data_IF_493694439474
#
_entry.id   IF_493694439474
#
_cell.length_a   1.000
_cell.length_b   1.000
_cell.length_c   1.000
_cell.angle_alpha   90.00
_cell.angle_beta   90.00
_cell.angle_gamma   90.00
#
_symmetry.space_group_name_H-M   'P 1'
#
loop_
_entity.id
_entity.type
_entity.pdbx_description
1 polymer ?
#
# COMPACT_ATOMS: atom_id res chain seq x y z
N UNK A 1 3.00 -17.59 5.26
CA UNK A 1 4.10 -17.94 6.38
C UNK A 1 3.92 -17.60 7.77
N UNK A 2 3.85 -18.71 8.37
CA UNK A 2 3.43 -18.44 10.04
C UNK A 2 4.30 -18.17 10.81
N UNK A 3 3.98 -17.57 12.13
CA UNK A 3 5.15 -17.09 12.95
C UNK A 3 5.85 -18.09 13.51
N UNK A 4 6.09 -19.42 13.38
CA UNK A 4 6.60 -20.31 13.63
C UNK A 4 7.92 -20.54 12.51
N UNK A 5 7.62 -20.23 11.19
CA UNK A 5 8.39 -20.51 10.18
C UNK A 5 9.00 -18.81 10.37
N UNK A 6 8.58 -17.70 10.77
CA UNK A 6 9.46 -16.64 11.22
C UNK A 6 10.32 -16.83 11.83
N UNK A 7 10.01 -17.65 12.88
CA UNK A 7 10.57 -17.47 14.54
C UNK A 7 11.94 -18.33 13.43
N UNK A 8 11.61 -19.70 12.81
CA UNK A 8 12.76 -20.50 12.98
C UNK A 8 13.77 -19.51 12.04
N UNK A 9 13.28 -19.03 11.18
CA UNK A 9 13.80 -18.22 9.87
C UNK A 9 15.23 -17.24 10.36
N UNK A 10 14.60 -16.83 11.60
CA UNK A 10 15.30 -15.90 12.70
C UNK A 10 16.21 -16.64 12.81
N UNK A 11 16.49 -17.89 13.29
CA UNK A 11 17.61 -18.07 13.52
C UNK A 11 18.89 -18.59 12.64
N UNK A 12 20.28 -19.08 13.06
CA UNK A 12 21.50 -19.27 12.56
C UNK A 12 20.60 -20.41 11.19
N UNK A 13 20.28 -21.50 11.69
CA UNK A 13 19.79 -22.36 11.08
C UNK A 13 18.76 -22.34 9.56
N UNK A 14 17.66 -21.38 10.19
CA UNK A 14 17.00 -20.88 9.28
C UNK A 14 17.70 -20.29 7.88
N UNK A 15 18.85 -19.18 8.74
CA UNK A 15 19.35 -18.15 7.82
C UNK A 15 20.08 -18.74 7.18
N UNK A 16 20.57 -19.79 7.53
CA UNK A 16 21.20 -21.14 6.56
C UNK A 16 20.86 -21.75 5.09
N UNK A 17 19.59 -22.31 5.59
CA UNK A 17 18.22 -22.86 4.98
C UNK A 17 18.42 -22.03 3.76
N UNK A 18 17.65 -20.27 3.76
CA UNK A 18 16.90 -19.92 2.98
C UNK A 18 18.48 -19.16 2.24
N UNK A 19 19.52 -18.86 2.68
CA UNK A 19 20.55 -18.66 1.89
C UNK A 19 20.92 -20.34 0.99
N UNK A 20 20.92 -21.63 1.54
CA UNK A 20 20.97 -22.75 0.51
C UNK A 20 19.81 -22.69 -0.70
N UNK A 21 18.85 -22.46 0.14
CA UNK A 21 17.46 -22.48 -1.13
C UNK A 21 17.87 -21.36 -2.33
N UNK A 22 18.32 -20.08 -1.92
CA UNK A 22 18.91 -19.51 -2.62
C UNK A 22 20.20 -19.44 -4.12
N UNK A 23 20.96 -19.99 -3.34
CA UNK A 23 22.15 -20.67 -4.31
C UNK A 23 21.38 -22.02 -5.34
N UNK A 24 20.51 -22.43 -4.60
CA UNK A 24 20.16 -23.93 -5.33
C UNK A 24 19.75 -23.37 -6.68
N UNK A 25 20.25 -24.45 -7.64
CA UNK A 25 19.96 -24.35 -9.11
C UNK A 25 19.13 -25.78 -9.44
N UNK A 26 17.93 -25.74 -10.23
CA UNK A 26 17.52 -26.96 -11.01
C UNK A 26 15.64 -27.00 -10.28
N UNK A 27 15.16 -28.08 -10.04
CA UNK A 27 13.51 -27.77 -10.17
C UNK A 27 13.10 -28.38 -8.57
N UNK A 28 12.49 -27.51 -7.93
CA UNK A 28 11.18 -27.25 -6.71
C UNK A 28 11.70 -29.04 -5.62
N UNK A 29 11.27 -29.77 -6.54
CA UNK A 29 11.49 -31.55 -6.16
C UNK A 29 13.01 -31.65 -5.56
N UNK A 30 13.81 -31.74 -6.45
CA UNK A 30 15.17 -31.65 -6.45
C UNK A 30 15.94 -31.08 -5.29
N UNK A 31 15.70 -29.87 -5.45
CA UNK A 31 16.07 -28.94 -4.15
C UNK A 31 15.29 -29.13 -2.99
N UNK A 32 14.62 -29.63 -2.95
CA UNK A 32 13.41 -29.90 -1.38
C UNK A 32 13.83 -31.03 -1.10
N UNK A 33 14.11 -32.52 -1.92
CA UNK A 33 14.94 -33.68 -1.35
C UNK A 33 16.44 -33.26 -1.15
N UNK A 34 17.16 -32.16 -1.53
CA UNK A 34 18.11 -32.09 -1.01
C UNK A 34 18.18 -31.61 0.31
N UNK A 35 17.60 -30.36 0.66
CA UNK A 35 17.33 -29.48 1.67
C UNK A 35 16.70 -30.28 2.76
N UNK A 36 16.00 -31.26 2.88
CA UNK A 36 15.33 -32.57 3.56
C UNK A 36 16.16 -33.08 4.40
N UNK A 37 17.47 -33.21 3.72
CA UNK A 37 18.44 -33.99 4.29
C UNK A 37 19.13 -33.03 5.68
N UNK A 38 19.21 -31.54 5.73
CA UNK A 38 19.70 -31.37 6.75
C UNK A 38 18.91 -30.47 7.33
N UNK A 39 17.39 -30.11 7.07
CA UNK A 39 17.07 -29.39 7.66
C UNK A 39 15.52 -29.82 7.78
N UNK A 40 14.65 -29.49 8.95
CA UNK A 40 13.08 -29.95 9.07
C UNK A 40 11.89 -29.66 7.73
N UNK A 41 12.02 -30.72 7.53
CA UNK A 41 10.89 -31.02 6.20
C UNK A 41 9.76 -29.36 6.25
N UNK A 42 9.80 -29.14 7.06
CA UNK A 42 8.59 -27.80 6.94
C UNK A 42 8.46 -26.41 6.69
N UNK A 43 10.27 -26.29 6.92
CA UNK A 43 10.65 -25.19 6.82
C UNK A 43 11.59 -25.39 5.48
N UNK A 44 11.96 -26.45 4.69
CA UNK A 44 12.32 -26.63 3.56
C UNK A 44 11.11 -26.34 2.35
N UNK A 45 10.01 -26.38 2.81
CA UNK A 45 8.97 -25.87 1.70
C UNK A 45 8.65 -24.82 1.84
N UNK A 46 8.46 -24.05 3.20
CA UNK A 46 8.42 -22.25 3.43
C UNK A 46 9.56 -22.01 2.78
N UNK A 47 10.82 -22.34 2.70
CA UNK A 47 12.05 -21.65 2.06
C UNK A 47 12.19 -20.81 0.71
N UNK A 48 11.57 -22.50 0.25
CA UNK A 48 11.51 -22.82 -1.41
C UNK A 48 10.48 -21.52 -1.67
N UNK A 49 9.09 -21.23 -0.99
CA UNK A 49 8.05 -20.24 -1.64
C UNK A 49 8.60 -19.30 -1.37
N UNK A 50 9.45 -18.82 -0.11
CA UNK A 50 9.84 -17.41 0.40
C UNK A 50 10.67 -17.11 -0.71
N UNK A 51 11.50 -18.16 -1.31
CA UNK A 51 12.64 -17.22 -2.68
C UNK A 51 11.84 -16.82 -3.87
N UNK A 52 10.57 -17.88 -3.83
CA UNK A 52 9.68 -17.60 -4.80
C UNK A 52 8.93 -16.02 -4.79
N UNK A 53 8.55 -16.03 -3.55
CA UNK A 53 8.05 -14.44 -3.10
C UNK A 53 8.98 -13.17 -3.37
N UNK A 54 10.42 -13.17 -2.62
CA UNK A 54 11.35 -12.77 -2.85
C UNK A 54 11.78 -11.95 -4.46
N UNK A 55 11.62 -12.80 -5.18
CA UNK A 55 11.85 -12.82 -6.98
C UNK A 55 10.63 -11.93 -7.22
N UNK A 56 9.67 -12.39 -6.88
CA UNK A 56 8.18 -11.54 -7.39
C UNK A 56 8.04 -10.31 -6.76
N UNK A 57 8.53 -10.28 -5.54
CA UNK A 57 8.77 -9.39 -4.64
C UNK A 57 9.59 -7.67 -4.70
N UNK A 58 10.62 -8.41 -6.01
CA UNK A 58 11.65 -7.44 -6.33
C UNK A 58 10.77 -6.23 -7.13
N UNK A 59 9.56 -6.50 -7.72
CA UNK A 59 8.60 -5.48 -8.20
C UNK A 59 8.26 -4.63 -7.91
N UNK A 60 8.23 -4.58 -6.62
CA UNK A 60 7.59 -3.75 -5.06
C UNK A 60 8.59 -3.19 -4.33
N UNK A 61 9.40 -3.60 -3.73
CA UNK A 61 10.76 -3.26 -3.03
C UNK A 61 11.38 -3.58 -3.17
N UNK A 62 12.58 -2.57 -3.03
CA UNK A 62 14.41 -2.92 -3.16
C UNK A 62 15.01 -3.70 -2.34
N UNK A 63 14.25 -4.47 -1.35
CA UNK A 63 15.49 -5.25 -0.25
C UNK A 63 13.91 -6.04 -0.42
N UNK A 64 13.38 -6.50 -1.46
CA UNK A 64 12.13 -7.82 -1.34
C UNK A 64 13.41 -8.84 -0.91
N UNK A 65 14.73 -9.10 -1.24
CA UNK A 65 15.86 -10.29 -0.63
C UNK A 65 15.93 -10.38 0.28
N UNK A 66 15.64 -9.45 1.19
CA UNK A 66 16.12 -9.92 2.94
C UNK A 66 14.79 -9.77 3.48
N UNK A 67 13.20 -9.69 2.74
CA UNK A 67 12.11 -9.40 3.43
C UNK A 67 11.40 -10.84 3.67
N UNK A 68 10.68 -10.67 3.97
CA UNK A 68 9.41 -11.88 4.65
C UNK A 68 8.34 -11.56 3.70
N UNK A 69 7.44 -12.75 3.01
CA UNK A 69 6.29 -12.62 2.47
C UNK A 69 5.29 -13.89 2.54
N UNK A 70 4.39 -13.99 2.42
CA UNK A 70 3.74 -15.01 2.11
C UNK A 70 2.72 -14.09 0.71
N UNK A 71 2.27 -15.26 -0.23
CA UNK A 71 1.73 -15.10 -1.52
C UNK A 71 0.95 -13.84 -1.30
N UNK A 72 0.28 -14.33 -0.77
CA UNK A 72 -1.23 -13.13 -0.57
C UNK A 72 -0.69 -12.02 0.19
N UNK A 73 -0.03 -11.58 1.09
CA UNK A 73 0.67 -10.16 1.52
C UNK A 73 1.45 -9.89 0.75
N UNK A 74 2.11 -10.49 0.03
CA UNK A 74 2.83 -9.65 -1.03
C UNK A 74 2.01 -9.22 -2.59
N UNK A 75 1.03 -9.93 -2.74
CA UNK A 75 -0.11 -9.64 -3.97
C UNK A 75 -0.68 -7.74 -2.98
N UNK A 76 -1.07 -8.00 -1.54
CA UNK A 76 -1.95 -6.76 -1.28
C UNK A 76 -1.08 -5.59 -1.08
N UNK A 77 -0.01 -5.93 -0.82
CA UNK A 77 0.77 -4.94 -0.07
C UNK A 77 1.07 -3.88 -1.08
N UNK A 78 1.31 -2.57 -0.29
CA UNK A 78 1.79 -1.13 -0.53
C UNK A 78 3.17 -1.48 -1.07
N UNK A 79 3.28 -0.85 -2.38
CA UNK A 79 4.66 -1.18 -3.02
C UNK A 79 5.60 0.07 -2.29
N UNK A 80 6.45 0.45 -2.41
CA UNK A 80 7.75 1.27 -1.85
C UNK A 80 7.84 2.81 -2.41
N UNK A 81 7.37 2.72 -3.91
CA UNK A 81 6.99 3.98 -4.52
C UNK A 81 5.74 4.62 -3.84
N UNK A 82 4.51 3.97 -4.15
CA UNK A 82 3.26 4.48 -3.64
C UNK A 82 3.51 4.68 -1.61
N UNK A 83 3.92 3.63 -1.24
CA UNK A 83 3.99 4.24 0.43
C UNK A 83 5.16 5.33 0.61
N UNK A 84 6.24 5.33 0.18
CA UNK A 84 7.16 6.80 -0.09
C UNK A 84 6.63 7.95 -0.35
N UNK A 85 5.95 7.86 -1.46
CA UNK A 85 5.02 8.61 -1.80
C UNK A 85 4.49 9.94 -0.87
N UNK A 86 2.89 8.62 -0.17
CA UNK A 86 2.05 8.97 0.84
C UNK A 86 2.75 9.31 1.86
N UNK A 87 4.05 8.63 2.70
CA UNK A 87 4.98 9.31 4.05
C UNK A 87 5.03 10.38 3.73
N UNK A 88 5.34 10.88 2.60
CA UNK A 88 5.64 12.52 2.77
C UNK A 88 4.61 13.38 3.26
N UNK A 89 3.08 12.94 3.05
CA UNK A 89 1.98 14.28 4.02
C UNK A 89 2.04 14.02 5.55
N UNK A 90 2.72 13.20 6.02
CA UNK A 90 2.95 12.47 7.00
C UNK A 90 4.59 13.34 8.03
N UNK A 91 5.18 13.86 7.27
CA UNK A 91 6.47 14.85 7.81
C UNK A 91 6.08 15.75 8.02
N UNK A 92 6.66 15.90 9.70
CA UNK A 92 6.14 16.83 11.07
C UNK A 92 5.51 16.32 11.76
N UNK A 93 4.55 15.20 11.89
CA UNK A 93 4.02 14.01 13.04
C UNK A 93 5.26 13.27 13.70
N UNK A 94 4.73 13.02 14.83
CA UNK A 94 5.98 12.58 15.95
C UNK A 94 5.89 10.99 15.80
N UNK A 95 4.89 10.71 16.17
CA UNK A 95 4.19 8.98 16.47
C UNK A 95 2.82 8.92 14.92
N UNK A 96 2.94 8.29 14.43
CA UNK A 96 2.03 7.83 13.45
C UNK A 96 1.52 6.14 13.23
N UNK A 97 0.41 6.16 13.71
CA UNK A 97 -0.26 4.99 13.53
C UNK A 97 -0.32 4.02 12.13
N UNK A 98 0.27 2.83 11.95
CA UNK A 98 -0.23 2.39 10.69
C UNK A 98 -1.11 1.00 11.19
N UNK A 99 -2.69 1.54 10.61
CA UNK A 99 -3.63 0.53 10.96
C UNK A 99 -3.99 -0.56 9.99
N UNK A 100 -3.65 -1.60 10.51
CA UNK A 100 -3.98 -2.99 9.30
C UNK A 100 -2.74 -3.36 8.52
N UNK A 101 -1.68 -3.07 9.15
CA UNK A 101 -0.55 -2.88 8.55
C UNK A 101 0.31 -4.35 8.11
N UNK A 102 -0.41 -5.31 8.09
CA UNK A 102 -0.46 -6.60 7.23
C UNK A 102 1.54 -6.54 7.08
N UNK A 103 2.11 -6.59 5.95
CA UNK A 103 3.28 -7.02 5.81
C UNK A 103 4.54 -5.81 6.00
N UNK A 104 3.71 -4.63 6.15
CA UNK A 104 4.82 -3.49 6.43
C UNK A 104 5.01 -2.24 5.14
N UNK A 105 4.55 -2.84 4.08
CA UNK A 105 4.63 -2.06 3.23
C UNK A 105 4.71 -0.65 3.55
N UNK A 106 3.32 -0.24 3.81
CA UNK A 106 3.41 1.53 4.64
C UNK A 106 4.22 2.10 5.26
N UNK A 107 4.36 0.63 6.78
CA UNK A 107 4.99 1.09 7.73
C UNK A 107 6.58 1.54 7.11
N UNK A 108 7.66 0.62 5.83
CA UNK A 108 8.63 1.11 5.42
C UNK A 108 8.97 2.63 4.64
N UNK A 109 7.65 3.32 4.22
CA UNK A 109 7.55 4.41 4.19
C UNK A 109 7.25 5.31 4.81
N UNK A 110 6.59 5.34 5.97
CA UNK A 110 5.94 5.76 7.20
C UNK A 110 7.41 6.27 8.36
N UNK A 111 7.93 4.83 8.35
CA UNK A 111 9.62 5.41 9.29
C UNK A 111 10.71 6.14 8.12
N UNK A 112 10.47 6.45 7.76
CA UNK A 112 11.07 7.68 6.90
C UNK A 112 10.91 9.00 7.26
N UNK A 113 9.52 8.97 7.51
CA UNK A 113 9.13 10.44 8.44
C UNK A 113 8.66 10.78 9.98
N UNK A 114 8.79 9.78 10.60
CA UNK A 114 8.28 9.44 12.13
C UNK A 114 8.13 8.38 12.95
N UNK A 115 8.07 8.14 13.93
CA UNK A 115 7.94 7.13 15.27
C UNK A 115 6.85 6.52 14.19
N UNK A 116 6.70 4.80 14.23
CA UNK A 116 5.31 4.12 14.00
C UNK A 116 5.14 3.71 14.34
N UNK A 117 3.97 3.03 15.10
CA UNK A 117 3.33 2.26 15.73
C UNK A 117 2.32 1.36 14.76
N UNK A 118 2.52 -0.02 14.54
CA UNK A 118 2.15 -0.69 13.07
C UNK A 118 0.99 -1.60 14.06
N UNK A 119 -0.59 -1.90 13.85
CA UNK A 119 -1.27 -2.24 14.50
C UNK A 119 -1.77 -3.79 13.43
N UNK A 120 -1.40 -4.66 13.41
CA UNK A 120 -2.42 -5.87 13.08
C UNK A 120 -3.12 -6.46 13.93
N UNK A 121 -4.45 -8.04 13.49
CA UNK A 121 -4.81 -8.39 14.09
C UNK A 121 -4.53 -9.90 14.17
N UNK A 122 -3.49 -10.49 12.83
CA UNK A 122 -2.97 -11.24 12.58
C UNK A 122 -1.63 -11.40 13.79
N UNK A 123 -1.10 -12.16 14.53
CA UNK A 123 0.20 -12.25 14.75
C UNK A 123 1.54 -12.34 13.88
N UNK A 124 1.12 -12.94 12.89
CA UNK A 124 1.33 -13.30 11.76
C UNK A 124 2.38 -11.92 10.53
N UNK A 125 1.30 -11.59 9.97
CA UNK A 125 1.45 -9.92 9.75
C UNK A 125 2.36 -8.97 10.23
N UNK A 126 1.53 -9.27 11.89
CA UNK A 126 2.80 -8.26 12.64
C UNK A 126 4.04 -8.62 12.81
N UNK A 127 4.53 -10.01 12.45
CA UNK A 127 5.93 -10.37 12.84
C UNK A 127 6.85 -10.35 11.61
N UNK A 128 5.76 -10.56 9.86
CA UNK A 128 6.46 -10.11 9.12
C UNK A 128 6.48 -8.45 8.81
N UNK A 129 5.87 -7.57 9.30
CA UNK A 129 6.01 -5.79 9.77
C UNK A 129 7.13 -5.80 10.30
N UNK A 130 7.58 -6.32 11.38
CA UNK A 130 8.40 -6.57 12.36
C UNK A 130 9.89 -7.06 11.46
N UNK A 131 10.18 -7.64 10.80
CA UNK A 131 10.92 -8.39 9.95
C UNK A 131 11.36 -7.14 8.67
N UNK A 132 10.32 -7.20 7.75
CA UNK A 132 10.80 -6.17 6.55
C UNK A 132 10.95 -5.36 6.97
N UNK A 133 10.42 -4.04 8.08
CA UNK A 133 10.52 -2.58 8.49
C UNK A 133 12.48 -2.89 8.83
N UNK A 134 13.05 -3.96 9.83
CA UNK A 134 14.20 -4.26 9.87
C UNK A 134 15.17 -4.39 8.93
N UNK A 135 14.44 -4.64 7.59
CA UNK A 135 15.19 -4.79 6.36
C UNK A 135 15.57 -3.99 5.89
N UNK A 136 15.54 -3.03 6.13
CA UNK A 136 15.06 -1.17 5.90
C UNK A 136 15.81 -0.72 6.90
N UNK A 137 16.28 -1.31 7.47
CA UNK A 137 17.32 -0.65 9.11
C UNK A 137 16.75 0.19 9.87
N UNK A 138 15.32 0.09 9.85
CA UNK A 138 14.72 1.03 10.24
C UNK A 138 13.95 0.42 11.99
N UNK A 139 14.14 -0.43 12.42
CA UNK A 139 13.73 -1.15 13.50
C UNK A 139 13.43 -0.06 15.15
N UNK A 140 14.56 1.07 15.40
CA UNK A 140 14.31 1.97 16.05
C UNK A 140 13.72 2.93 16.51
N UNK A 141 12.34 2.99 14.92
CA UNK A 141 11.42 4.10 14.91
C UNK A 141 10.29 3.27 14.77
N UNK A 142 10.31 1.77 15.07
CA UNK A 142 9.40 1.60 14.79
C UNK A 142 8.71 0.17 16.30
N UNK A 143 7.64 0.24 16.37
CA UNK A 143 6.86 -0.69 17.01
C UNK A 143 5.46 -1.15 16.53
N UNK A 144 5.71 -2.95 16.56
CA UNK A 144 4.22 -3.47 15.93
C UNK A 144 3.67 -3.99 17.32
N UNK A 145 2.32 -4.12 17.12
CA UNK A 145 1.14 -4.59 17.96
C UNK A 145 0.58 -5.28 17.31
N UNK A 146 0.09 -6.40 17.88
CA UNK A 146 -0.94 -7.36 17.47
C UNK A 146 -2.21 -7.29 18.12
N UNK A 147 -3.12 -6.66 17.92
CA UNK A 147 -4.44 -5.84 18.15
C UNK A 147 -5.46 -6.09 17.06
N UNK A 148 -6.77 -6.10 17.75
CA UNK A 148 -7.97 -5.94 16.60
C UNK A 148 -8.45 -4.21 16.45
N UNK A 149 -7.88 -3.53 15.63
CA UNK A 149 -8.58 -1.90 15.47
C UNK A 149 -9.81 -1.68 15.68
N UNK A 150 -10.55 -2.62 16.37
CA UNK A 150 -12.32 -2.86 16.27
C UNK A 150 -12.19 -2.77 18.12
N UNK A 151 -10.92 -2.84 18.89
CA UNK A 151 -10.57 -3.32 20.33
C UNK A 151 -9.65 -2.13 20.46
N UNK A 152 -8.90 -2.01 19.83
CA UNK A 152 -7.64 -0.68 20.16
C UNK A 152 -7.57 0.19 19.46
N UNK A 153 -7.00 0.88 19.31
CA UNK A 153 -5.82 1.97 18.55
C UNK A 153 -5.41 2.80 19.68
N UNK A 154 -3.86 2.53 18.94
CA UNK A 154 -2.58 3.61 19.73
C UNK A 154 -2.79 5.16 20.06
N UNK A 155 -2.58 5.75 20.87
CA UNK A 155 -2.85 7.24 21.26
C UNK A 155 -1.01 8.06 19.89
N UNK A 156 -1.60 8.74 19.02
CA UNK A 156 -0.55 9.31 18.06
C UNK A 156 -0.96 10.48 17.59
N UNK A 157 -0.54 11.15 16.43
CA UNK A 157 -0.67 12.20 15.87
C UNK A 157 -0.78 12.26 15.02
N UNK A 158 -0.72 11.10 14.18
CA UNK A 158 -1.46 10.98 12.52
C UNK A 158 -1.70 9.49 12.36
N UNK A 159 -3.45 8.76 11.81
CA UNK A 159 -3.06 7.49 11.55
C UNK A 159 -3.43 7.47 9.63
N UNK A 160 -2.62 5.95 9.75
CA UNK A 160 -2.95 5.55 8.06
C UNK A 160 -3.73 4.22 8.49
N UNK A 161 -4.59 4.30 7.79
CA UNK A 161 -5.38 2.75 7.70
C UNK A 161 -5.97 2.54 6.58
N UNK A 162 -5.10 0.90 6.47
CA UNK A 162 -5.09 0.30 4.73
C UNK A 162 -6.39 -1.22 5.41
N UNK A 163 -7.25 -0.89 5.67
CA UNK A 163 -8.18 -2.04 5.96
C UNK A 163 -8.50 -3.04 4.71
N UNK A 164 -8.35 -4.36 5.39
CA UNK A 164 -9.18 -5.67 4.79
C UNK A 164 -10.11 -5.52 4.03
N UNK A 165 -10.29 -5.80 2.82
CA UNK A 165 -12.08 -6.13 2.32
C UNK A 165 -12.45 -7.04 2.36
N UNK A 166 -13.63 -6.88 2.21
CA UNK A 166 -14.90 -8.23 3.18
C UNK A 166 -14.79 -9.44 1.65
N UNK A 167 -14.70 -10.47 2.23
CA UNK A 167 -14.54 -11.66 0.92
C UNK A 167 -16.39 -11.87 -0.40
N UNK A 168 -16.32 -11.66 -0.84
CA UNK A 168 -17.64 -11.82 -2.14
C UNK A 168 -17.65 -10.59 -2.92
N UNK A 169 -17.10 -9.48 -2.77
CA UNK A 169 -17.47 -8.26 -3.43
C UNK A 169 -16.49 -8.46 -4.74
N UNK A 170 -16.79 -8.01 -5.82
CA UNK A 170 -16.43 -8.14 -7.25
C UNK A 170 -15.65 -6.85 -7.40
N UNK A 171 -16.22 -5.78 -7.11
CA UNK A 171 -15.80 -4.29 -7.05
C UNK A 171 -16.52 -3.65 -5.69
N UNK A 172 -15.56 -2.87 -5.48
CA UNK A 172 -15.69 -2.07 -4.33
C UNK A 172 -16.20 -0.61 -4.19
N UNK A 173 -17.36 -0.07 -4.08
CA UNK A 173 -17.89 1.06 -4.26
C UNK A 173 -18.28 1.69 -3.10
N UNK A 174 -18.28 1.01 -1.66
CA UNK A 174 -18.57 1.51 -0.75
C UNK A 174 -17.51 1.01 0.74
N UNK A 175 -17.29 2.35 1.38
CA UNK A 175 -16.87 2.73 2.75
C UNK A 175 -16.87 1.27 4.00
N UNK A 176 -18.61 0.71 3.42
CA UNK A 176 -19.16 -0.21 4.44
C UNK A 176 -18.54 -1.75 4.07
N UNK A 177 -17.75 -1.78 2.64
CA UNK A 177 -17.55 -3.28 2.48
C UNK A 177 -16.00 -3.24 3.18
N UNK A 178 -15.20 -2.57 3.45
CA UNK A 178 -13.90 -2.78 4.15
C UNK A 178 -13.88 -3.68 5.57
N UNK A 179 -13.34 -4.07 5.96
CA UNK A 179 -12.69 -5.06 7.40
C UNK A 179 -11.97 -4.27 7.73
N UNK A 180 -11.39 -3.76 8.86
CA UNK A 180 -12.28 -3.33 9.68
C UNK A 180 -13.04 -2.55 8.94
N UNK A 181 -14.32 -2.08 9.69
CA UNK A 181 -15.67 -0.90 9.73
C UNK A 181 -14.81 0.31 9.49
N UNK A 182 -14.52 1.09 8.57
CA UNK A 182 -13.95 2.50 8.86
C UNK A 182 -14.74 2.98 9.34
N UNK A 183 -14.65 3.57 10.75
CA UNK A 183 -15.48 4.32 11.51
C UNK A 183 -14.51 5.45 12.13
N UNK A 184 -15.54 6.82 11.34
CA UNK A 184 -14.03 8.12 11.14
C UNK A 184 -14.63 8.88 12.90
N UNK A 185 -15.70 8.66 13.42
CA UNK A 185 -16.06 9.50 14.33
C UNK A 185 -14.51 8.47 15.81
N UNK A 186 -14.42 7.36 15.73
CA UNK A 186 -14.17 7.02 16.57
C UNK A 186 -12.31 6.86 16.06
N UNK A 187 -11.75 7.17 14.93
CA UNK A 187 -10.88 7.14 14.78
C UNK A 187 -10.53 9.16 14.82
N UNK A 188 -11.60 10.10 14.45
CA UNK A 188 -11.09 11.45 14.75
C UNK A 188 -10.95 11.85 16.25
N UNK A 189 -11.33 11.14 17.15
CA UNK A 189 -11.21 10.82 18.86
C UNK A 189 -9.97 10.64 19.12
N UNK A 190 -9.07 9.67 18.05
CA UNK A 190 -7.94 9.74 18.45
C UNK A 190 -7.22 10.97 18.11
N UNK A 191 -7.13 11.12 16.38
CA UNK A 191 -6.68 12.34 15.74
C UNK A 191 -7.77 12.98 14.43
N UNK A 192 -7.59 14.40 13.84
CA UNK A 192 -7.73 14.53 12.92
C UNK A 192 -7.36 14.25 11.74
N UNK A 193 -6.29 13.82 11.53
CA UNK A 193 -5.05 13.86 10.72
C UNK A 193 -4.97 11.85 10.51
N UNK A 194 -5.73 12.14 9.29
CA UNK A 194 -5.91 10.49 8.52
C UNK A 194 -5.60 10.54 7.40
N UNK A 195 -5.20 9.49 7.23
CA UNK A 195 -5.06 8.91 5.86
C UNK A 195 -5.59 7.86 5.52
N UNK A 196 -7.03 7.78 5.00
CA UNK A 196 -7.69 6.21 4.82
C UNK A 196 -7.36 5.52 3.35
N UNK A 197 -6.80 4.26 3.44
CA UNK A 197 -6.86 3.96 1.82
C UNK A 197 -7.60 2.92 0.79
N UNK A 198 -8.49 3.76 -0.14
CA UNK A 198 -9.62 2.85 -0.37
C UNK A 198 -9.26 2.27 -2.35
N UNK A 199 -9.66 1.30 -2.23
CA UNK A 199 -9.95 0.95 -3.43
C UNK A 199 -10.15 2.02 -5.04
N UNK A 200 -9.70 1.86 -5.72
CA UNK A 200 -9.95 3.27 -6.99
C UNK A 200 -11.02 3.19 -7.17
N UNK A 201 -11.93 2.12 -7.25
CA UNK A 201 -13.45 1.89 -7.68
C UNK A 201 -14.71 2.75 -6.20
N UNK A 202 -14.10 3.13 -5.10
CA UNK A 202 -15.27 4.19 -4.49
C UNK A 202 -15.55 4.76 -4.98
N UNK A 203 -17.48 4.46 -4.64
CA UNK A 203 -18.02 5.66 -5.42
C UNK A 203 -18.23 7.26 -4.73
N UNK A 204 -18.34 8.37 -5.85
CA UNK A 204 -17.91 9.50 -5.42
C UNK A 204 -19.03 10.03 -3.88
N UNK A 205 -20.03 8.84 -3.87
CA UNK A 205 -21.21 9.38 -3.01
C UNK A 205 -20.55 8.80 -1.53
N UNK A 206 -19.40 8.09 -1.44
CA UNK A 206 -19.47 7.70 -0.43
C UNK A 206 -18.25 8.40 0.11
N UNK A 207 -17.58 9.41 -0.38
CA UNK A 207 -16.15 10.10 -0.38
C UNK A 207 -16.91 10.82 0.83
N UNK A 208 -16.61 11.43 1.74
CA UNK A 208 -16.48 12.49 2.82
C UNK A 208 -16.06 13.74 2.10
N UNK A 209 -17.31 14.82 2.64
CA UNK A 209 -17.13 16.12 2.01
C UNK A 209 -15.99 16.65 2.93
N UNK A 210 -15.24 16.48 3.79
CA UNK A 210 -13.98 17.00 4.57
C UNK A 210 -12.67 16.50 4.39
N UNK A 211 -13.01 15.38 3.51
CA UNK A 211 -11.58 14.75 2.88
C UNK A 211 -11.01 15.78 1.24
N UNK A 212 -9.64 15.56 1.22
CA UNK A 212 -9.31 15.28 -0.10
C UNK A 212 -9.28 14.38 -0.64
N UNK A 213 -9.46 13.85 -1.42
CA UNK A 213 -9.03 12.49 -2.29
C UNK A 213 -8.40 12.63 -3.60
N UNK A 214 -7.04 11.73 -3.07
CA UNK A 214 -6.05 11.18 -3.89
C UNK A 214 -6.02 10.28 -4.85
N UNK A 215 -6.20 10.13 -6.19
CA UNK A 215 -6.31 8.44 -6.86
C UNK A 215 -4.54 8.54 -7.51
N UNK A 216 -4.02 7.28 -6.82
CA UNK A 216 -2.70 7.07 -7.91
C UNK A 216 -2.57 6.30 -8.24
N UNK A 217 -1.81 6.07 -9.24
CA UNK A 217 -1.55 5.23 -10.32
C UNK A 217 -0.21 4.95 -9.95
N UNK A 218 0.29 3.65 -10.28
CA UNK A 218 1.77 3.40 -10.54
C UNK A 218 1.91 2.66 -11.79
N UNK A 219 2.85 2.71 -12.90
CA UNK A 219 3.41 2.22 -13.84
C UNK A 219 2.21 2.08 -15.27
N UNK A 220 1.15 3.10 -15.01
CA UNK A 220 0.19 3.36 -16.02
C UNK A 220 -1.73 2.48 -15.10
N UNK A 221 -1.25 2.01 -14.08
CA UNK A 221 -2.48 1.43 -13.33
C UNK A 221 -2.93 2.20 -12.26
N UNK A 222 -4.01 2.73 -11.73
CA UNK A 222 -4.91 3.37 -11.05
C UNK A 222 -4.63 2.05 -9.39
N UNK A 223 -3.85 1.76 -8.66
CA UNK A 223 -3.51 1.49 -7.70
C UNK A 223 -4.34 1.89 -6.51
N UNK A 224 -4.58 2.72 -6.03
CA UNK A 224 -5.56 2.73 -5.19
C UNK A 224 -6.57 4.45 -5.44
N UNK A 225 -6.93 5.19 -4.24
CA UNK A 225 -7.08 6.16 -3.77
C UNK A 225 -6.95 6.45 -2.08
N UNK A 226 -6.77 7.63 -1.95
CA UNK A 226 -6.61 7.99 -0.73
C UNK A 226 -7.67 8.95 -0.28
N UNK A 227 -8.07 8.76 1.38
CA UNK A 227 -9.25 9.78 1.76
C UNK A 227 -8.24 10.49 2.86
N UNK A 228 -7.28 11.54 2.18
CA UNK A 228 -6.83 12.59 3.47
C UNK A 228 -7.83 13.45 4.52
N UNK A 229 -7.54 13.58 5.71
CA UNK A 229 -8.10 14.12 6.33
C UNK A 229 -7.12 15.50 7.53
N UNK A 230 -7.78 15.86 8.10
CA UNK A 230 -7.26 17.17 8.83
C UNK A 230 -6.16 17.87 8.18
N UNK A 231 -4.27 17.74 8.88
CA UNK A 231 -3.60 18.87 8.52
C UNK A 231 -3.06 17.52 7.33
N UNK A 232 -3.11 16.00 6.95
CA UNK A 232 -2.77 15.79 6.02
C UNK A 232 -3.53 16.33 4.28
N UNK A 233 -4.63 16.96 4.48
CA UNK A 233 -5.41 17.69 3.55
C UNK A 233 -4.74 18.72 2.83
N UNK A 234 -4.59 19.41 1.57
CA UNK A 234 -4.31 20.39 1.11
C UNK A 234 -5.91 21.11 0.99
N UNK A 235 -5.43 22.50 0.37
CA UNK A 235 -6.87 23.11 0.08
C UNK A 235 -7.79 22.85 -1.32
N UNK A 236 -7.17 21.45 -2.34
CA UNK A 236 -8.18 20.84 -3.18
C UNK A 236 -8.68 19.82 -2.51
N UNK A 237 -9.95 19.13 -3.00
CA UNK A 237 -10.88 18.44 -3.15
C UNK A 237 -10.80 16.89 -3.58
N UNK A 238 -9.99 17.36 -4.60
CA UNK A 238 -9.36 16.21 -5.39
C UNK A 238 -8.07 16.15 -6.27
N UNK A 239 -7.38 15.34 -6.12
CA UNK A 239 -5.94 14.96 -7.07
C UNK A 239 -5.66 13.36 -7.80
N UNK A 240 -5.39 13.84 -8.76
CA UNK A 240 -4.59 12.25 -9.12
C UNK A 240 -3.15 12.81 -9.38
N UNK A 241 -2.49 11.60 -8.75
CA UNK A 241 -0.98 11.09 -8.88
C UNK A 241 -0.42 10.42 -9.65
N UNK A 242 0.36 10.34 -10.28
CA UNK A 242 1.49 9.35 -11.77
C UNK A 242 2.47 8.84 -10.99
N UNK A 243 2.36 7.65 -10.28
CA UNK A 243 4.17 7.20 -10.17
C UNK A 243 4.58 6.26 -11.48
N UNK A 244 5.97 6.29 -11.28
CA UNK A 244 7.20 6.52 -10.77
C UNK A 244 7.31 7.90 -11.29
N UNK A 245 6.87 8.77 -12.21
CA UNK A 245 7.21 10.28 -12.48
C UNK A 245 6.91 11.72 -11.13
N UNK A 246 6.25 10.95 -9.95
CA UNK A 246 5.88 12.04 -9.29
C UNK A 246 5.18 13.33 -9.77
N UNK A 247 4.41 13.39 -10.33
CA UNK A 247 3.55 14.56 -11.24
C UNK A 247 1.96 14.27 -10.47
N UNK A 248 1.32 15.35 -10.24
CA UNK A 248 0.35 15.81 -9.68
C UNK A 248 -0.58 16.33 -10.26
N UNK A 249 -2.18 16.52 -10.70
CA UNK A 249 -2.90 17.22 -11.12
C UNK A 249 -3.75 17.61 -10.29
N UNK A 250 -4.08 18.68 -9.30
CA UNK A 250 -5.35 19.06 -8.68
C UNK A 250 -6.49 19.35 -9.10
N UNK A 251 -7.65 19.17 -8.43
CA UNK A 251 -8.85 19.91 -9.18
C UNK A 251 -8.63 21.56 -8.85
N UNK A 252 -9.38 22.28 -9.76
CA UNK A 252 -8.92 23.59 -9.72
C UNK A 252 -10.51 24.20 -10.34
N UNK A 253 -10.93 24.94 -9.65
CA UNK A 253 -12.16 25.74 -10.33
C UNK A 253 -11.72 26.64 -11.96
N UNK A 254 -12.03 26.06 -13.00
CA UNK A 254 -11.77 25.73 -14.18
C UNK A 254 -12.97 25.19 -15.04
N UNK A 255 -13.65 25.71 -16.18
CA UNK A 255 -14.81 25.16 -16.85
C UNK A 255 -14.96 23.75 -17.44
N UNK A 256 -15.35 23.12 -18.74
CA UNK A 256 -15.32 22.01 -18.84
C UNK A 256 -14.85 22.67 -20.26
N UNK A 257 -13.50 21.47 -20.92
CA UNK A 257 -13.26 21.34 -21.98
C UNK A 257 -14.27 21.63 -23.39
N UNK A 258 -13.77 22.33 -24.35
CA UNK A 258 -15.06 21.88 -25.74
C UNK A 258 -14.77 20.05 -26.26
N UNK A 259 -16.18 20.05 -26.79
CA UNK A 259 -15.71 18.78 -27.75
C UNK A 259 -15.34 18.88 -28.85
N UNK A 260 -14.27 18.48 -29.97
CA UNK A 260 -14.26 18.49 -31.13
C UNK A 260 -13.52 17.49 -31.89
N UNK A 261 -13.91 17.07 -33.21
CA UNK A 261 -13.04 15.72 -34.29
C UNK A 261 -11.44 15.97 -33.68
N UNK A 262 -10.82 14.49 -33.92
CA UNK A 262 -8.97 14.53 -33.56
C UNK A 262 -8.79 15.09 -34.53
N UNK A 263 -7.52 16.09 -33.90
CA UNK A 263 -6.84 16.68 -33.91
C UNK A 263 -5.20 15.85 -34.95
N UNK A 264 -4.17 16.37 -34.63
CA UNK A 264 -3.11 15.44 -35.60
C UNK A 264 -2.53 14.79 -34.27
N UNK A 265 -2.79 14.70 -32.91
CA UNK A 265 -1.99 13.98 -31.94
C UNK A 265 -3.49 13.52 -30.78
N UNK A 266 -3.26 12.00 -30.21
CA UNK A 266 -4.11 11.91 -29.63
C UNK A 266 -3.70 11.08 -28.27
N UNK A 267 -3.74 11.98 -26.99
CA UNK A 267 -3.22 11.80 -25.81
C UNK A 267 -4.29 10.77 -24.81
N UNK A 268 -4.18 9.63 -24.51
CA UNK A 268 -4.65 9.07 -23.34
C UNK A 268 -4.09 9.35 -21.97
N UNK A 269 -5.17 10.09 -21.47
CA UNK A 269 -4.58 10.17 -19.88
C UNK A 269 -4.35 9.09 -19.22
N UNK A 270 -3.70 9.22 -18.15
CA UNK A 270 -3.57 7.98 -16.74
C UNK A 270 -5.04 7.76 -15.90
N UNK A 271 -5.12 6.24 -15.88
CA UNK A 271 -6.26 6.04 -14.96
C UNK A 271 -6.69 6.46 -14.06
N UNK A 272 -5.41 7.31 -13.38
CA UNK A 272 -5.88 8.11 -12.06
C UNK A 272 -6.26 9.50 -12.20
N UNK A 273 -5.79 9.85 -13.68
CA UNK A 273 -6.19 11.16 -14.00
C UNK A 273 -8.13 11.04 -14.14
N UNK A 274 -8.32 9.72 -14.97
CA UNK A 274 -9.61 9.51 -15.66
C UNK A 274 -10.46 9.50 -14.34
N UNK A 275 -9.64 8.32 -13.21
CA UNK A 275 -10.21 8.04 -12.00
C UNK A 275 -11.09 9.29 -11.20
N UNK A 276 -9.79 10.20 -10.72
CA UNK A 276 -10.25 11.46 -10.40
C UNK A 276 -11.27 12.66 -11.40
N UNK A 277 -11.79 12.44 -12.24
CA UNK A 277 -12.68 12.87 -13.16
C UNK A 277 -11.61 14.56 -13.20
N UNK A 278 -10.42 14.47 -13.48
CA UNK A 278 -9.38 15.40 -13.75
C UNK A 278 -8.80 15.36 -15.01
N UNK A 279 -10.00 15.40 -16.54
CA UNK A 279 -9.46 15.47 -17.66
C UNK A 279 -9.53 16.64 -18.36
N UNK A 280 -10.80 17.80 -18.17
CA UNK A 280 -11.05 18.93 -18.26
C UNK A 280 -9.28 19.76 -17.68
N UNK A 281 -9.01 19.60 -16.25
CA UNK A 281 -8.03 19.94 -16.08
C UNK A 281 -6.59 20.14 -16.82
N UNK A 282 -6.51 18.25 -17.24
CA UNK A 282 -5.54 18.16 -18.30
C UNK A 282 -5.74 18.41 -19.19
N UNK A 283 -6.69 18.41 -20.34
CA UNK A 283 -6.61 19.12 -21.41
C UNK A 283 -6.89 20.48 -21.16
N UNK A 284 -7.15 21.78 -20.37
CA UNK A 284 -6.69 22.80 -20.18
C UNK A 284 -5.11 22.65 -20.27
N UNK A 285 -4.37 22.36 -19.72
CA UNK A 285 -2.91 22.38 -19.59
C UNK A 285 -2.24 21.97 -20.56
N UNK A 286 -2.94 21.35 -21.70
CA UNK A 286 -2.09 21.19 -22.75
C UNK A 286 -3.09 21.39 -23.83
N UNK A 287 -3.84 22.70 -24.05
CA UNK A 287 -4.38 22.89 -24.79
C UNK A 287 -5.26 22.36 -25.42
N UNK A 288 -5.93 21.31 -25.41
CA UNK A 288 -6.50 20.04 -25.82
C UNK A 288 -7.96 20.18 -25.35
N UNK A 289 -9.00 19.27 -26.81
CA UNK A 289 -10.17 19.46 -26.38
C UNK A 289 -10.49 17.35 -26.19
N UNK A 290 -11.80 17.47 -25.87
CA UNK A 290 -12.06 16.10 -25.33
C UNK A 290 -12.88 15.53 -26.86
N UNK A 291 -12.67 14.28 -27.28
CA UNK A 291 -13.45 13.87 -28.10
C UNK A 291 -14.70 13.21 -28.19
N UNK A 292 -15.50 13.23 -27.06
CA UNK A 292 -16.60 12.67 -26.56
C UNK A 292 -16.91 13.29 -25.32
N UNK A 293 -18.06 13.49 -24.89
CA UNK A 293 -18.51 14.28 -23.60
C UNK A 293 -18.30 13.02 -22.35
N UNK A 294 -18.12 11.63 -23.28
CA UNK A 294 -18.01 10.97 -21.63
C UNK A 294 -16.91 10.03 -21.95
N UNK A 295 -16.53 9.74 -22.77
CA UNK A 295 -15.42 9.07 -22.99
C UNK A 295 -13.79 9.90 -22.59
N UNK A 296 -12.82 9.65 -22.36
CA UNK A 296 -11.90 10.23 -21.65
C UNK A 296 -10.87 9.98 -22.81
#
# INVERSE_FOLDING_TARGET
MTLEELKFFSTQEGRALLAEVSDSSGDDLTKLATLRKRYPPEFCRAGLNLDEQRKRGLAKFSRAQEMVFDREALEQASGESIAGYRSRRYKGFGVIGDICCGIGGDAIGLTQVGDVISVDRDPSRVGMTRWNVAAYGRFGRHRAVVARAEDWLPEVDALFLDPGRRSGARRFHRLADYQPRIDLDRLFAITPNLGVKVAPGISYDEIPEQCETEFISDSGSCKEAVLWFGELRTQVTRRATVLPQDETLALTDIGTVDVKKPGSYLYEPDRAVIRAHLIDQLAHLLGAWKLDEEVA
#
